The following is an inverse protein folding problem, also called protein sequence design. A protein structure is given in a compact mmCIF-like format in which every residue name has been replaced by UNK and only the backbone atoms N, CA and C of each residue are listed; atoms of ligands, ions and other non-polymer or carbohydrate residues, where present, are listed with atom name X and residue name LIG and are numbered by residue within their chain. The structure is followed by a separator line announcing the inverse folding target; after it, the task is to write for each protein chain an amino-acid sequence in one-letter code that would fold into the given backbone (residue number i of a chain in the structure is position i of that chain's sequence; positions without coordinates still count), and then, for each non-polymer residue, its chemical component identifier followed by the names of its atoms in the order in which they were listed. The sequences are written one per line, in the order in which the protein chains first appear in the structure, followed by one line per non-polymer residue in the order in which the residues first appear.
data_IF_341591694006
#
_entry.id   IF_341591694006
#
_cell.length_a   1.000
_cell.length_b   1.000
_cell.length_c   1.000
_cell.angle_alpha   90.00
_cell.angle_beta   90.00
_cell.angle_gamma   90.00
#
_symmetry.space_group_name_H-M   'P 1'
#
loop_
_entity.id
_entity.type
_entity.pdbx_description
1 polymer ?
#
# COMPACT_ATOMS: atom_id res chain seq x y z
N UNK A 1 -69.50 -17.25 48.93
CA UNK A 1 -70.66 -17.83 48.85
C UNK A 1 -70.34 -16.80 47.28
N UNK A 2 -69.92 -17.33 45.75
CA UNK A 2 -70.75 -17.94 44.97
C UNK A 2 -71.49 -16.99 44.36
N UNK A 3 -71.30 -16.26 43.20
CA UNK A 3 -71.52 -16.75 41.79
C UNK A 3 -70.82 -16.01 40.76
N UNK A 4 -69.91 -16.52 39.64
CA UNK A 4 -69.49 -16.37 38.43
C UNK A 4 -70.50 -15.52 37.36
N UNK A 5 -70.48 -14.87 36.56
CA UNK A 5 -71.01 -14.59 35.29
C UNK A 5 -70.32 -13.45 34.54
N UNK A 6 -69.72 -12.93 33.68
CA UNK A 6 -70.00 -13.76 32.30
C UNK A 6 -68.62 -13.15 31.33
N UNK A 7 -68.22 -14.25 30.38
CA UNK A 7 -67.12 -13.76 29.64
C UNK A 7 -68.26 -13.15 28.30
N UNK A 8 -67.10 -12.24 27.79
CA UNK A 8 -67.39 -11.63 26.46
C UNK A 8 -65.98 -11.40 25.93
N UNK A 9 -65.44 -12.18 25.36
CA UNK A 9 -64.23 -12.31 24.41
C UNK A 9 -64.42 -11.56 22.94
N UNK A 10 -63.88 -10.45 22.48
CA UNK A 10 -64.15 -9.90 21.23
C UNK A 10 -62.53 -10.01 20.83
N UNK A 11 -62.01 -11.05 20.30
CA UNK A 11 -60.81 -11.00 20.17
C UNK A 11 -60.39 -10.52 18.76
N UNK A 12 -60.02 -8.95 18.21
CA UNK A 12 -59.59 -8.72 16.94
C UNK A 12 -58.15 -8.85 16.96
N UNK A 13 -58.00 -10.24 16.17
CA UNK A 13 -56.37 -10.18 15.53
C UNK A 13 -55.99 -9.77 14.69
N UNK A 14 -54.93 -8.10 15.23
CA UNK A 14 -54.68 -7.53 13.62
C UNK A 14 -53.15 -8.14 13.55
N UNK A 15 -53.16 -9.43 12.31
CA UNK A 15 -52.03 -9.31 11.64
C UNK A 15 -51.51 -8.50 11.10
N UNK A 16 -50.06 -7.87 11.60
CA UNK A 16 -49.21 -7.07 11.27
C UNK A 16 -48.63 -7.88 10.54
N UNK A 17 -48.34 -7.67 9.13
CA UNK A 17 -47.25 -8.64 8.60
C UNK A 17 -46.30 -7.54 8.37
N UNK A 18 -45.02 -7.69 8.99
CA UNK A 18 -43.90 -6.83 8.94
C UNK A 18 -43.19 -7.89 8.32
N UNK A 19 -43.32 -6.98 6.97
CA UNK A 19 -42.12 -7.41 6.00
C UNK A 19 -41.19 -6.90 6.23
N UNK A 20 -39.96 -7.79 6.50
CA UNK A 20 -38.95 -7.75 6.44
C UNK A 20 -38.03 -7.28 5.05
N UNK A 21 -38.20 -6.40 4.71
CA UNK A 21 -37.18 -5.79 3.61
C UNK A 21 -35.89 -5.91 3.72
N UNK A 22 -35.19 -7.99 4.11
CA UNK A 22 -33.85 -7.54 3.87
C UNK A 22 -33.21 -7.27 2.87
N UNK A 23 -32.74 -5.85 2.92
CA UNK A 23 -31.96 -4.83 2.30
C UNK A 23 -30.34 -5.64 2.24
N UNK A 24 -30.31 -6.55 1.54
CA UNK A 24 -29.48 -6.84 1.06
C UNK A 24 -29.05 -5.35 0.41
N UNK A 25 -27.80 -4.90 1.26
CA UNK A 25 -26.86 -3.66 0.74
C UNK A 25 -25.98 -4.18 0.03
N UNK A 26 -25.30 -3.64 -1.14
CA UNK A 26 -23.97 -4.30 -1.39
C UNK A 26 -23.30 -3.95 -0.50
N UNK A 27 -22.42 -4.65 -0.26
CA UNK A 27 -21.13 -4.51 0.57
C UNK A 27 -20.54 -3.46 -0.48
N UNK A 28 -20.43 -1.71 -0.02
CA UNK A 28 -19.52 -0.96 -0.68
C UNK A 28 -18.52 -1.16 -0.38
N UNK A 29 -17.66 -2.23 -1.26
CA UNK A 29 -16.42 -2.19 -0.94
C UNK A 29 -15.71 -0.86 -0.70
N UNK A 30 -15.16 -0.44 0.49
CA UNK A 30 -15.15 0.93 1.34
C UNK A 30 -13.32 1.00 0.11
N UNK A 31 -13.42 1.86 -0.85
CA UNK A 31 -12.39 2.33 -1.26
C UNK A 31 -11.59 2.54 -0.34
N UNK A 32 -10.30 2.33 -0.09
CA UNK A 32 -9.06 2.34 1.07
C UNK A 32 -8.60 3.44 0.99
N UNK A 33 -8.86 4.23 2.39
CA UNK A 33 -8.03 5.87 1.95
C UNK A 33 -6.70 5.42 2.03
N UNK A 34 -5.90 6.78 1.22
CA UNK A 34 -4.50 6.93 0.89
C UNK A 34 -3.71 6.63 2.29
N UNK A 35 -4.34 7.08 3.40
CA UNK A 35 -3.64 6.65 5.01
C UNK A 35 -3.92 5.33 5.13
N UNK A 36 -5.14 4.45 4.75
CA UNK A 36 -4.82 3.26 4.42
C UNK A 36 -4.10 2.16 3.87
N UNK A 37 -3.62 2.67 3.16
CA UNK A 37 -2.43 2.12 1.66
C UNK A 37 -1.19 2.21 2.42
N UNK A 38 -0.98 3.96 3.09
CA UNK A 38 0.32 4.03 3.56
C UNK A 38 0.58 2.96 4.73
N UNK A 39 -0.61 3.10 5.94
CA UNK A 39 -0.21 1.85 6.78
C UNK A 39 0.30 0.25 6.48
N UNK A 40 -0.61 0.05 5.58
CA UNK A 40 -0.30 -1.29 4.43
C UNK A 40 0.68 -1.90 3.95
N UNK A 41 1.59 -0.61 3.43
CA UNK A 41 2.52 -0.55 2.79
C UNK A 41 3.85 -0.36 3.99
N UNK A 42 3.14 0.23 4.70
CA UNK A 42 4.19 -0.01 6.06
C UNK A 42 4.61 -0.91 6.71
N UNK A 43 3.34 -1.67 7.18
CA UNK A 43 4.02 -3.17 7.80
C UNK A 43 3.97 -4.08 6.58
N UNK A 44 3.81 -4.10 5.47
CA UNK A 44 4.49 -4.97 4.63
C UNK A 44 5.78 -4.84 4.12
N UNK A 45 6.70 -3.71 4.64
CA UNK A 45 7.51 -3.23 4.42
C UNK A 45 8.91 -3.26 6.00
N UNK A 46 8.17 -3.95 7.19
CA UNK A 46 8.72 -3.30 7.96
C UNK A 46 8.90 -1.66 8.33
N UNK A 47 8.18 -0.91 7.87
CA UNK A 47 8.33 0.32 7.84
C UNK A 47 7.78 1.49 9.58
N UNK A 48 8.08 1.81 10.17
CA UNK A 48 7.73 2.45 12.09
C UNK A 48 6.33 3.30 11.65
N UNK A 49 5.32 2.66 12.34
CA UNK A 49 3.96 3.45 12.34
C UNK A 49 4.22 5.00 12.95
N UNK A 50 3.81 6.18 12.26
CA UNK A 50 4.30 7.26 12.31
C UNK A 50 3.14 8.22 11.75
N UNK A 51 2.59 9.38 12.45
CA UNK A 51 1.84 10.26 12.06
C UNK A 51 1.82 10.64 11.05
N UNK A 52 0.94 10.73 9.90
CA UNK A 52 1.37 11.33 8.64
C UNK A 52 0.87 12.74 8.02
N UNK A 53 1.20 13.83 7.71
CA UNK A 53 0.26 14.76 7.36
C UNK A 53 0.46 15.01 5.65
N UNK A 54 -0.66 15.45 5.32
CA UNK A 54 -0.43 15.73 4.07
C UNK A 54 0.62 16.83 3.50
N UNK A 55 1.03 16.54 2.36
CA UNK A 55 2.38 17.83 2.22
C UNK A 55 1.64 18.47 0.68
N UNK A 56 1.46 17.85 -0.25
CA UNK A 56 0.89 18.72 -1.70
C UNK A 56 -0.01 17.31 -2.65
N UNK A 57 -0.65 17.49 -3.56
CA UNK A 57 -0.63 17.00 -5.23
C UNK A 57 0.80 17.50 -5.62
N UNK A 58 1.07 16.59 -6.72
CA UNK A 58 2.17 16.31 -7.54
C UNK A 58 2.28 15.46 -8.82
N UNK A 59 3.20 15.54 -9.38
CA UNK A 59 3.17 14.57 -10.82
C UNK A 59 4.51 13.36 -10.40
N UNK A 60 4.89 12.53 -10.83
CA UNK A 60 6.06 11.76 -10.92
C UNK A 60 6.44 11.45 -11.81
N UNK A 61 7.49 11.92 -12.16
CA UNK A 61 8.30 11.87 -13.51
C UNK A 61 8.96 10.15 -13.70
N UNK A 62 9.25 9.61 -12.99
CA UNK A 62 9.93 8.09 -12.80
C UNK A 62 8.72 6.83 -13.28
N UNK A 63 7.59 7.47 -13.74
CA UNK A 63 6.19 6.84 -14.24
C UNK A 63 6.44 6.18 -15.49
N UNK A 64 5.79 5.19 -16.05
CA UNK A 64 5.38 5.14 -17.50
C UNK A 64 4.76 6.02 -18.44
N UNK A 65 4.09 6.81 -17.48
CA UNK A 65 3.26 8.57 -18.34
C UNK A 65 4.67 9.57 -18.23
N UNK A 66 5.13 9.40 -17.24
CA UNK A 66 6.15 10.74 -16.92
C UNK A 66 6.01 11.90 -16.11
N UNK A 67 4.63 11.65 -16.05
CA UNK A 67 3.42 12.57 -15.24
C UNK A 67 2.78 12.35 -14.38
N UNK A 68 2.95 11.11 -13.87
CA UNK A 68 1.70 10.07 -13.00
C UNK A 68 1.03 11.26 -11.44
N UNK A 69 0.03 11.89 -11.64
CA UNK A 69 -0.48 12.31 -10.55
C UNK A 69 -0.59 11.37 -9.40
N UNK A 70 0.33 12.28 -7.87
CA UNK A 70 0.50 11.34 -6.90
C UNK A 70 -0.02 12.71 -5.22
N UNK A 71 -0.57 12.24 -4.61
CA UNK A 71 -0.73 12.43 -3.31
C UNK A 71 -0.06 12.03 -2.00
N UNK A 72 1.18 13.46 -1.81
CA UNK A 72 2.17 13.17 -0.62
C UNK A 72 2.26 13.16 0.29
N UNK A 73 2.03 12.39 1.48
CA UNK A 73 2.32 12.45 2.70
C UNK A 73 3.88 12.19 3.51
N UNK A 74 3.99 12.81 4.28
CA UNK A 74 5.61 12.96 5.43
C UNK A 74 5.16 12.07 6.31
N UNK A 75 5.87 11.62 7.04
CA UNK A 75 6.50 11.83 8.66
C UNK A 75 7.16 12.30 9.17
N UNK A 76 7.32 12.28 10.76
CA UNK A 76 7.61 12.57 11.34
C UNK A 76 9.15 12.94 11.49
N UNK A 77 9.35 11.87 10.64
CA UNK A 77 10.79 11.46 10.56
C UNK A 77 11.68 11.78 8.88
N UNK A 78 10.43 12.54 8.04
CA UNK A 78 11.08 12.90 6.45
C UNK A 78 10.38 11.92 5.91
N UNK A 79 10.10 10.97 5.92
CA UNK A 79 9.85 9.82 4.92
C UNK A 79 8.20 10.52 4.08
N UNK A 80 8.67 10.43 2.45
CA UNK A 80 7.70 11.14 1.96
C UNK A 80 6.56 9.47 1.50
N UNK A 81 5.53 9.54 1.49
CA UNK A 81 5.01 8.28 0.18
C UNK A 81 4.08 9.20 -0.20
N UNK A 82 3.93 8.60 -1.71
CA UNK A 82 3.54 8.79 -3.01
C UNK A 82 2.51 8.30 -2.88
N UNK A 83 1.33 8.44 -3.16
CA UNK A 83 0.12 7.82 -3.27
C UNK A 83 -0.64 8.23 -4.83
N UNK A 84 -0.71 7.14 -5.89
CA UNK A 84 -1.96 7.43 -6.67
C UNK A 84 -3.00 7.79 -6.20
N UNK A 85 -3.52 8.78 -6.58
CA UNK A 85 -4.70 9.12 -5.89
C UNK A 85 -5.97 8.52 -6.55
N UNK A 86 -6.10 7.62 -7.46
CA UNK A 86 -7.06 7.23 -8.53
C UNK A 86 -7.34 5.70 -8.00
N UNK A 87 -6.11 5.01 -7.36
CA UNK A 87 -5.77 3.60 -7.08
C UNK A 87 -5.43 3.69 -5.44
N UNK A 88 -5.42 4.45 -4.70
CA UNK A 88 -4.78 4.80 -3.61
C UNK A 88 -3.41 3.66 -3.15
N UNK A 89 -2.67 3.61 -4.30
CA UNK A 89 -1.67 2.79 -4.64
C UNK A 89 -0.15 3.51 -4.06
N UNK A 90 0.54 3.39 -2.68
CA UNK A 90 1.55 3.69 -2.34
C UNK A 90 2.87 3.11 -4.02
N UNK A 91 2.85 4.03 -4.72
CA UNK A 91 3.80 4.30 -5.98
C UNK A 91 5.31 4.43 -5.60
N UNK A 92 5.50 5.02 -4.18
CA UNK A 92 7.14 5.75 -4.16
C UNK A 92 6.89 5.87 -2.34
N UNK A 93 7.95 5.52 -1.77
CA UNK A 93 8.57 6.09 -0.75
C UNK A 93 9.82 6.72 -0.55
N UNK A 94 10.34 7.82 -1.11
CA UNK A 94 11.13 8.44 -0.24
C UNK A 94 11.74 9.02 0.93
N UNK A 95 13.05 7.78 1.40
CA UNK A 95 13.14 8.13 2.94
C UNK A 95 14.49 8.49 2.81
N UNK A 96 15.22 9.36 1.68
CA UNK A 96 16.47 9.69 1.82
C UNK A 96 17.27 10.58 3.13
N UNK A 97 15.74 11.12 3.53
CA UNK A 97 16.03 12.46 4.46
C UNK A 97 16.38 11.72 6.18
N UNK A 98 15.90 10.14 6.27
CA UNK A 98 16.40 9.65 7.88
C UNK A 98 17.95 9.18 7.28
N UNK A 99 18.19 8.79 6.47
CA UNK A 99 19.79 8.66 6.63
C UNK A 99 20.84 8.99 7.25
N UNK A 100 20.71 10.06 7.51
CA UNK A 100 21.95 11.08 8.44
C UNK A 100 21.52 10.72 9.65
N UNK A 101 20.06 10.03 10.01
CA UNK A 101 19.34 9.67 11.34
C UNK A 101 20.36 8.44 11.83
N UNK A 102 20.80 7.53 10.81
CA UNK A 102 21.09 5.95 11.24
C UNK A 102 22.69 6.24 11.67
N UNK A 103 22.97 5.59 12.89
CA UNK A 103 24.22 5.55 13.70
C UNK A 103 25.28 5.22 12.93
N UNK A 104 26.55 5.72 12.79
CA UNK A 104 27.64 4.83 12.30
C UNK A 104 27.90 3.50 12.89
N UNK A 105 27.89 3.49 13.89
CA UNK A 105 27.54 1.94 14.33
C UNK A 105 26.53 1.28 14.47
N UNK A 106 25.32 1.42 13.82
CA UNK A 106 24.72 0.45 13.17
C UNK A 106 25.50 -0.61 12.60
N UNK A 107 24.89 -2.07 12.67
CA UNK A 107 25.68 -3.27 12.01
C UNK A 107 25.66 -2.99 10.24
N UNK A 108 26.15 -3.36 9.56
CA UNK A 108 26.24 -3.30 7.84
C UNK A 108 25.60 -4.54 7.55
N UNK A 109 24.72 -5.16 7.31
CA UNK A 109 24.55 -6.48 6.39
C UNK A 109 25.12 -6.53 5.52
N UNK A 110 25.09 -7.94 5.54
CA UNK A 110 26.11 -8.70 3.93
C UNK A 110 25.26 -8.62 2.55
N UNK A 111 25.92 -8.49 1.72
CA UNK A 111 24.85 -8.15 0.00
C UNK A 111 23.86 -9.02 0.30
N UNK A 112 24.16 -10.46 0.48
CA UNK A 112 23.43 -11.72 0.74
C UNK A 112 21.93 -11.28 1.32
N UNK A 113 22.51 -10.68 2.20
CA UNK A 113 20.91 -10.55 3.49
C UNK A 113 20.19 -9.48 2.89
N UNK A 114 20.73 -8.17 2.32
CA UNK A 114 20.20 -7.15 1.90
C UNK A 114 19.58 -7.63 0.62
N UNK A 115 20.32 -8.22 -0.26
CA UNK A 115 19.10 -8.96 -1.40
C UNK A 115 17.83 -9.80 -1.16
N UNK A 116 18.05 -10.47 0.22
CA UNK A 116 17.26 -11.14 0.64
C UNK A 116 16.17 -10.68 1.78
N UNK A 117 16.41 -9.66 1.96
CA UNK A 117 14.97 -8.60 2.20
C UNK A 117 14.53 -7.91 0.91
N UNK A 118 14.87 -7.30 -0.20
CA UNK A 118 14.34 -7.18 -0.99
C UNK A 118 13.77 -8.14 -1.69
N UNK A 119 13.88 -9.38 -1.76
CA UNK A 119 13.26 -10.26 -2.47
C UNK A 119 12.12 -10.74 -1.54
N UNK A 120 11.88 -10.83 -0.02
CA UNK A 120 11.09 -11.01 0.82
C UNK A 120 10.00 -9.90 1.24
N UNK A 121 10.15 -8.41 0.43
CA UNK A 121 9.73 -7.65 0.47
C UNK A 121 8.67 -7.43 -1.14
N UNK A 122 9.78 -7.44 -2.49
CA UNK A 122 8.54 -7.55 -3.38
C UNK A 122 7.79 -9.23 -3.07
N UNK A 123 7.86 -10.14 -2.37
CA UNK A 123 6.74 -11.02 -2.68
C UNK A 123 5.64 -10.44 -1.82
N UNK A 124 5.87 -9.86 -0.89
CA UNK A 124 4.86 -9.05 -0.06
C UNK A 124 4.13 -8.09 -0.63
N UNK A 125 4.69 -7.25 -1.22
CA UNK A 125 4.16 -6.35 -2.03
C UNK A 125 3.42 -6.43 -3.78
N UNK A 126 3.84 -7.47 -3.95
CA UNK A 126 3.53 -7.76 -5.71
C UNK A 126 2.78 -9.38 -5.37
N UNK A 127 1.36 -9.08 -5.60
CA UNK A 127 0.87 -9.85 -5.35
C UNK A 127 1.10 -10.98 -6.83
N UNK A 128 1.12 -12.68 -6.62
CA UNK A 128 1.91 -13.82 -7.30
C UNK A 128 3.40 -13.06 -7.75
N UNK A 129 4.16 -12.69 -7.10
CA UNK A 129 5.66 -12.18 -7.74
C UNK A 129 6.42 -13.50 -8.16
N UNK A 130 6.23 -14.49 -7.35
CA UNK A 130 6.94 -15.98 -7.62
C UNK A 130 6.84 -16.07 -8.70
N UNK A 131 5.58 -15.60 -9.69
CA UNK A 131 5.26 -16.22 -11.04
C UNK A 131 6.06 -14.90 -11.66
N UNK A 132 5.25 -13.45 -11.63
CA UNK A 132 5.89 -12.53 -12.02
C UNK A 132 6.89 -12.12 -12.86
N UNK A 133 7.98 -12.18 -11.24
CA UNK A 133 9.68 -12.17 -11.65
C UNK A 133 10.16 -13.06 -12.92
N UNK A 134 8.97 -14.20 -13.36
CA UNK A 134 10.13 -14.68 -14.30
C UNK A 134 10.09 -14.00 -15.89
N UNK A 135 8.88 -12.81 -15.92
CA UNK A 135 8.92 -11.74 -17.13
C UNK A 135 9.65 -10.69 -16.56
N UNK A 136 9.95 -9.95 -15.65
CA UNK A 136 10.90 -8.92 -15.52
C UNK A 136 11.83 -9.05 -15.57
N UNK A 137 12.52 -7.84 -15.89
CA UNK A 137 14.41 -7.88 -16.31
C UNK A 137 15.14 -7.18 -14.57
N UNK A 138 15.67 -8.13 -13.98
CA UNK A 138 16.32 -7.70 -13.01
C UNK A 138 17.57 -7.53 -12.99
N UNK A 139 17.58 -6.07 -12.18
CA UNK A 139 19.58 -5.42 -11.82
C UNK A 139 19.20 -5.48 -10.75
N UNK A 140 20.68 -5.29 -10.37
CA UNK A 140 21.45 -4.74 -9.44
C UNK A 140 21.90 -3.21 -9.12
N UNK A 141 21.98 -2.63 -8.42
CA UNK A 141 22.82 -1.39 -8.81
C UNK A 141 23.11 -0.82 -7.38
N UNK A 142 24.19 0.12 -7.32
CA UNK A 142 24.49 0.06 -5.66
C UNK A 142 25.43 1.45 -6.01
N UNK A 143 26.30 1.99 -4.73
CA UNK A 143 27.44 2.58 -4.42
C UNK A 143 27.46 2.28 -3.37
N UNK A 144 28.84 2.61 -2.76
CA UNK A 144 29.76 1.59 -1.44
C UNK A 144 28.21 1.70 0.05
N UNK A 145 27.72 2.40 -0.10
CA UNK A 145 27.01 2.08 1.26
C UNK A 145 25.03 1.98 0.99
N UNK A 146 24.90 2.28 -0.47
CA UNK A 146 23.72 1.97 -0.87
C UNK A 146 23.74 1.00 -2.26
N UNK A 147 22.15 -0.01 -1.93
CA UNK A 147 21.81 -0.99 -2.76
C UNK A 147 20.70 -1.30 -3.23
N UNK A 148 20.68 -0.99 -4.65
CA UNK A 148 19.40 -1.06 -5.61
C UNK A 148 19.15 -2.35 -6.30
N UNK A 149 17.81 -2.52 -5.60
CA UNK A 149 17.40 -3.99 -6.61
C UNK A 149 16.23 -3.27 -7.34
N UNK A 150 16.06 -4.04 -8.94
CA UNK A 150 14.96 -3.30 -9.19
C UNK A 150 14.42 -4.68 -10.58
N UNK A 151 13.19 -4.47 -10.76
CA UNK A 151 12.64 -5.99 -11.24
C UNK A 151 11.92 -4.69 -12.65
N UNK A 152 12.44 -4.76 -14.02
CA UNK A 152 11.59 -3.48 -14.75
C UNK A 152 10.56 -4.75 -15.80
N UNK A 153 9.51 -4.14 -15.85
CA UNK A 153 8.24 -4.34 -16.97
C UNK A 153 8.73 -4.12 -18.51
N UNK A 154 8.17 -4.56 -19.45
CA UNK A 154 8.43 -4.12 -20.84
C UNK A 154 7.93 -3.02 -20.85
N UNK A 155 8.51 -1.90 -22.23
CA UNK A 155 8.33 -1.08 -22.35
C UNK A 155 6.97 -0.51 -23.25
N UNK A 156 5.80 -0.04 -22.85
CA UNK A 156 5.06 -0.46 -24.14
C UNK A 156 5.56 0.83 -24.95
N UNK A 157 4.92 0.92 -26.39
CA UNK A 157 5.07 1.91 -27.36
C UNK A 157 4.34 3.36 -26.50
N UNK A 158 4.61 4.74 -26.88
CA UNK A 158 4.19 5.77 -26.09
C UNK A 158 4.66 5.72 -24.73
N UNK A 159 5.25 5.38 -23.88
CA UNK A 159 5.40 5.11 -22.63
C UNK A 159 6.89 5.90 -22.18
N UNK A 160 6.99 7.41 -21.43
CA UNK A 160 8.38 7.70 -21.44
C UNK A 160 9.24 6.59 -20.20
N UNK A 161 8.61 6.27 -19.77
CA UNK A 161 9.96 5.39 -18.46
C UNK A 161 9.36 3.73 -18.74
N UNK A 162 10.06 2.87 -18.70
CA UNK A 162 9.47 1.41 -18.14
C UNK A 162 9.04 1.41 -16.76
N UNK A 163 7.97 0.57 -16.68
CA UNK A 163 7.42 0.06 -15.03
C UNK A 163 8.56 -0.92 -14.34
N UNK A 164 8.01 -0.31 -13.49
CA UNK A 164 9.52 -1.19 -12.74
C UNK A 164 9.05 -1.06 -11.27
N UNK A 165 9.52 -2.36 -10.21
CA UNK A 165 10.03 -2.27 -8.64
C UNK A 165 11.22 -2.04 -8.46
N UNK A 166 11.47 -1.27 -7.70
CA UNK A 166 12.80 -1.01 -7.14
C UNK A 166 12.25 -0.83 -5.65
N UNK A 167 13.82 -1.25 -4.69
CA UNK A 167 14.02 -1.22 -3.53
C UNK A 167 15.31 -0.24 -3.36
N UNK A 168 15.74 0.67 -2.48
CA UNK A 168 17.24 0.94 -2.37
C UNK A 168 17.14 0.77 -0.59
N UNK A 169 18.08 0.29 -0.56
CA UNK A 169 18.64 0.18 0.89
C UNK A 169 20.33 0.64 1.46
N UNK A 170 20.00 1.10 2.51
CA UNK A 170 21.55 1.41 2.91
C UNK A 170 22.11 0.34 3.38
N UNK A 171 23.62 -0.12 3.78
CA UNK A 171 24.30 -1.18 4.61
C UNK A 171 23.37 -1.25 5.52
N UNK A 172 22.85 -0.88 6.69
CA UNK A 172 22.18 -1.41 7.49
C UNK A 172 21.29 -2.29 7.00
N UNK A 173 20.39 -2.29 5.65
CA UNK A 173 19.53 -3.01 5.61
C UNK A 173 18.15 -2.05 5.73
N UNK A 174 18.24 -0.83 6.48
CA UNK A 174 17.05 0.43 6.39
C UNK A 174 16.82 0.61 5.22
N UNK A 175 15.63 0.60 4.48
CA UNK A 175 14.50 0.98 3.35
C UNK A 175 15.01 2.58 2.94
N UNK A 176 14.92 3.11 2.23
CA UNK A 176 15.84 4.64 2.26
C UNK A 176 14.22 4.59 0.78
N UNK A 177 14.56 3.79 0.15
CA UNK A 177 14.05 4.16 -1.53
C UNK A 177 12.72 2.90 -1.93
N UNK A 178 11.85 3.00 -2.28
CA UNK A 178 10.91 1.98 -2.90
C UNK A 178 10.22 2.85 -4.24
N UNK A 179 10.06 2.22 -4.72
CA UNK A 179 9.00 2.60 -6.20
C UNK A 179 8.22 1.35 -6.49
N UNK A 180 6.80 1.46 -6.94
CA UNK A 180 6.31 0.40 -7.63
C UNK A 180 5.00 1.26 -8.79
N UNK A 181 5.84 0.63 -9.88
CA UNK A 181 5.10 1.57 -11.30
C UNK A 181 4.61 0.13 -11.68
N UNK A 182 4.80 -0.93 -11.64
CA UNK A 182 4.31 -2.43 -12.62
C UNK A 182 2.88 -2.36 -12.67
N UNK A 183 2.22 -1.38 -12.15
CA UNK A 183 0.53 -1.99 -11.95
C UNK A 183 -0.23 -0.33 -12.57
N UNK A 184 0.29 0.90 -12.72
CA UNK A 184 -0.43 2.26 -12.27
C UNK A 184 -0.98 2.27 -13.44
N UNK A 185 -1.13 1.34 -14.79
CA UNK A 185 -1.86 1.81 -16.13
C UNK A 185 -3.24 0.99 -16.33
N UNK A 186 -3.96 -0.12 -14.87
CA UNK A 186 -4.76 -0.31 -15.58
C UNK A 186 -6.07 0.29 -16.02
#
# INVERSE_FOLDING_TARGET
MKVLRSLSIKILIAVIFISVLAGCSPKKESASQPTDAIIEIRKSLELPEMPLEFVENTGMINSPSGGLEVANYRDSEGRIYSVNPKTNQVVEIDARAILSNISSDTPSLSQDEIKAKAMAFAKTVIPNFDYLQSSLQYEEGGKVDNHFFTWYGEMASGSMNRPFLQFGFYKSGALFAYYNTLSVEK
#
